data_IF_712219432479
#
_entry.id   IF_712219432479
#
_cell.length_a   1.000
_cell.length_b   1.000
_cell.length_c   1.000
_cell.angle_alpha   90.00
_cell.angle_beta   90.00
_cell.angle_gamma   90.00
#
_symmetry.space_group_name_H-M   'P 1'
#
loop_
_entity.id
_entity.type
_entity.pdbx_description
1 polymer ?
#
# COMPACT_ATOMS: atom_id res chain seq x y z
N UNK A 1 -12.09 8.77 -4.82
CA UNK A 1 -10.95 7.90 -5.71
C UNK A 1 -9.97 8.11 -4.67
N UNK A 2 -9.54 9.35 -5.02
CA UNK A 2 -8.14 9.80 -4.45
C UNK A 2 -7.56 8.94 -3.06
N UNK A 3 -8.49 8.93 -2.24
CA UNK A 3 -8.02 8.61 -0.46
C UNK A 3 -7.94 6.94 -0.75
N UNK A 4 -8.32 6.06 -1.82
CA UNK A 4 -8.52 4.50 -2.01
C UNK A 4 -7.12 4.38 -2.50
N UNK A 5 -6.78 5.24 -3.34
CA UNK A 5 -5.41 5.43 -4.06
C UNK A 5 -4.51 5.31 -2.76
N UNK A 6 -4.56 6.29 -1.84
CA UNK A 6 -3.50 6.21 -0.72
C UNK A 6 -3.34 5.42 0.43
N UNK A 7 -5.16 4.86 0.51
CA UNK A 7 -5.12 3.25 1.47
C UNK A 7 -5.95 3.52 2.34
N UNK A 8 -7.24 4.18 1.94
CA UNK A 8 -8.87 4.38 2.65
C UNK A 8 -9.51 3.31 1.95
N UNK A 9 -9.80 2.58 2.08
CA UNK A 9 -10.64 1.11 1.28
C UNK A 9 -11.93 1.05 1.94
N UNK A 10 -12.21 1.61 2.66
CA UNK A 10 -13.25 2.00 3.77
C UNK A 10 -14.38 2.71 3.45
N UNK A 11 -14.02 4.32 2.53
CA UNK A 11 -15.01 5.20 1.62
C UNK A 11 -15.80 4.79 1.00
N UNK A 12 -15.69 3.65 0.28
CA UNK A 12 -16.27 2.84 -0.72
C UNK A 12 -17.24 1.78 -1.12
N UNK A 13 -16.92 1.26 0.29
CA UNK A 13 -17.49 -0.43 0.81
C UNK A 13 -17.17 -1.71 -0.09
N UNK A 14 -17.27 -2.16 -0.53
CA UNK A 14 -17.32 -3.47 -1.01
C UNK A 14 -17.35 -3.32 -2.40
N UNK A 15 -18.13 -2.51 -3.19
CA UNK A 15 -17.78 -2.32 -4.67
C UNK A 15 -16.50 -1.68 -5.16
N UNK A 16 -16.05 -0.65 -4.27
CA UNK A 16 -15.14 0.63 -5.08
C UNK A 16 -13.49 -0.47 -4.81
N UNK A 17 -13.61 -1.27 -4.05
CA UNK A 17 -11.83 -1.83 -4.21
C UNK A 17 -12.25 -2.98 -5.53
N UNK A 18 -13.27 -3.27 -6.37
CA UNK A 18 -13.20 -4.09 -7.28
C UNK A 18 -12.41 -3.20 -8.77
N UNK A 19 -12.32 -1.81 -8.48
CA UNK A 19 -11.98 -1.13 -9.64
C UNK A 19 -10.73 -1.16 -10.20
N UNK A 20 -9.60 -1.03 -9.28
CA UNK A 20 -8.83 -0.88 -9.82
C UNK A 20 -7.84 0.62 -9.97
N UNK A 21 -8.33 1.64 -8.67
CA UNK A 21 -7.76 2.61 -9.00
C UNK A 21 -6.74 3.35 -9.19
N UNK A 22 -6.02 2.03 -8.08
CA UNK A 22 -4.27 2.58 -8.21
C UNK A 22 -3.69 1.72 -9.43
N UNK A 23 -4.52 1.02 -9.85
CA UNK A 23 -3.27 -0.33 -10.77
C UNK A 23 -3.49 1.21 -11.98
N UNK A 24 -2.36 1.03 -13.51
CA UNK A 24 -2.15 1.64 -14.28
C UNK A 24 -3.10 0.65 -15.54
N UNK A 25 -3.67 -0.78 -15.11
CA UNK A 25 -4.54 -1.55 -15.75
C UNK A 25 -5.60 -0.81 -16.63
N UNK A 26 -6.21 -1.26 -17.56
CA UNK A 26 -7.33 -0.59 -18.04
C UNK A 26 -8.08 1.10 -17.81
N UNK A 27 -6.78 1.68 -18.23
CA UNK A 27 -6.82 3.00 -17.96
C UNK A 27 -6.30 3.47 -19.47
N UNK A 28 -6.65 4.81 -19.62
CA UNK A 28 -6.59 5.79 -20.83
C UNK A 28 -6.31 7.22 -20.63
N UNK A 29 -5.67 7.49 -20.95
CA UNK A 29 -4.98 9.05 -20.44
C UNK A 29 -5.23 10.06 -21.54
N UNK A 30 -5.67 11.34 -22.00
CA UNK A 30 -5.14 12.20 -22.99
C UNK A 30 -4.09 12.76 -22.89
N UNK A 31 -2.79 12.53 -23.75
CA UNK A 31 -1.81 12.84 -23.98
C UNK A 31 -1.27 14.30 -23.58
N UNK A 32 -2.56 15.20 -24.41
CA UNK A 32 -2.54 16.57 -24.25
C UNK A 32 -2.49 16.95 -22.34
N UNK A 33 -3.20 16.18 -21.64
CA UNK A 33 -3.45 16.17 -20.19
C UNK A 33 -1.89 16.09 -19.41
N UNK A 34 -1.41 14.62 -19.77
CA UNK A 34 -0.30 14.51 -19.77
C UNK A 34 0.64 15.47 -19.71
N UNK A 35 0.89 15.87 -21.14
CA UNK A 35 2.33 16.86 -21.40
C UNK A 35 1.61 18.25 -20.37
N UNK A 36 0.36 18.67 -20.42
CA UNK A 36 -0.11 19.92 -19.81
C UNK A 36 1.05 19.83 -18.20
N UNK A 37 0.08 18.95 -17.45
CA UNK A 37 1.19 18.98 -16.18
C UNK A 37 1.87 17.77 -16.04
N UNK A 38 2.96 17.83 -16.86
CA UNK A 38 4.21 16.77 -16.76
C UNK A 38 4.34 15.69 -16.11
N UNK A 39 3.03 15.04 -15.94
CA UNK A 39 2.72 13.48 -15.39
C UNK A 39 3.13 12.90 -16.54
N UNK A 40 4.88 11.90 -15.22
CA UNK A 40 5.31 11.06 -15.86
C UNK A 40 5.61 10.11 -14.48
N UNK A 41 5.43 8.91 -14.43
CA UNK A 41 5.68 7.65 -14.13
C UNK A 41 6.92 8.19 -12.64
N UNK A 42 7.19 8.03 -11.87
CA UNK A 42 8.14 8.55 -10.64
C UNK A 42 9.30 7.38 -11.39
N UNK A 43 10.38 7.80 -11.39
CA UNK A 43 11.97 7.18 -11.07
C UNK A 43 12.01 6.57 -9.93
N UNK A 44 13.10 5.69 -9.77
CA UNK A 44 13.44 5.09 -8.67
C UNK A 44 12.07 4.52 -7.74
N UNK A 45 11.07 4.52 -8.06
CA UNK A 45 10.06 4.16 -7.33
C UNK A 45 9.43 2.43 -7.98
N UNK A 46 10.22 1.53 -7.62
CA UNK A 46 9.73 0.16 -7.62
C UNK A 46 8.50 -1.13 -7.69
N UNK A 47 7.86 -0.40 -6.72
CA UNK A 47 6.53 -0.88 -6.51
C UNK A 47 5.35 0.38 -6.21
N UNK A 48 4.22 0.14 -6.20
CA UNK A 48 3.23 1.11 -6.67
C UNK A 48 3.76 2.65 -6.71
N UNK A 49 4.60 2.61 -8.13
CA UNK A 49 5.00 3.67 -9.19
C UNK A 49 3.54 3.86 -9.64
N UNK A 50 2.46 2.94 -10.21
CA UNK A 50 0.99 3.06 -10.69
C UNK A 50 0.63 3.84 -9.90
N UNK A 51 0.41 3.42 -8.83
CA UNK A 51 -0.37 4.01 -7.34
C UNK A 51 -0.23 6.09 -7.29
N UNK A 52 1.13 5.88 -7.01
CA UNK A 52 1.73 7.49 -7.02
C UNK A 52 1.38 8.51 -8.66
N UNK A 53 1.39 7.37 -9.39
CA UNK A 53 1.52 8.20 -11.17
C UNK A 53 0.10 8.45 -11.01
N UNK A 54 -1.28 7.74 -10.42
CA UNK A 54 -2.63 7.77 -10.58
C UNK A 54 -2.52 8.45 -9.33
N UNK A 55 -2.39 8.87 -8.48
CA UNK A 55 -2.79 9.46 -7.78
C UNK A 55 -2.61 11.26 -8.17
N UNK A 56 -1.30 11.53 -8.89
CA UNK A 56 -1.00 12.85 -9.51
C UNK A 56 -2.02 13.10 -10.29
N UNK A 57 -2.27 12.02 -11.35
CA UNK A 57 -3.59 12.37 -12.31
C UNK A 57 -4.54 12.83 -12.01
N UNK A 58 -4.89 11.70 -10.92
CA UNK A 58 -6.54 12.07 -10.84
C UNK A 58 -6.91 13.54 -9.62
N UNK A 59 -5.67 13.68 -9.49
CA UNK A 59 -5.50 15.01 -8.72
C UNK A 59 -5.54 16.22 -9.21
N UNK A 60 -5.04 16.39 -10.68
CA UNK A 60 -5.30 17.21 -11.90
C UNK A 60 -6.25 17.17 -12.41
N UNK A 61 -6.97 16.15 -12.70
CA UNK A 61 -8.21 15.99 -14.11
C UNK A 61 -9.63 16.61 -13.57
N UNK A 62 -10.19 17.39 -14.03
CA UNK A 62 -11.12 18.04 -13.82
C UNK A 62 -12.44 16.87 -14.32
N UNK A 63 -12.15 15.81 -15.31
CA UNK A 63 -12.67 15.04 -15.49
C UNK A 63 -12.54 13.32 -15.75
N UNK A 64 -13.28 12.67 -15.01
CA UNK A 64 -12.94 11.35 -15.45
C UNK A 64 -14.84 10.84 -15.63
N UNK A 65 -13.86 9.74 -16.66
CA UNK A 65 -14.78 8.72 -16.95
C UNK A 65 -14.77 7.28 -16.39
N UNK A 66 -15.88 6.43 -16.50
CA UNK A 66 -15.53 5.40 -16.44
C UNK A 66 -16.65 4.66 -16.93
N UNK A 67 -15.89 3.71 -17.81
CA UNK A 67 -16.81 2.68 -18.41
C UNK A 67 -16.88 1.46 -17.41
N UNK A 68 -18.42 0.70 -17.50
CA UNK A 68 -18.54 -0.54 -16.60
C UNK A 68 -18.58 -1.55 -17.73
N UNK A 69 -17.31 -1.75 -18.45
CA UNK A 69 -16.81 -3.15 -19.28
C UNK A 69 -15.39 -3.41 -19.42
N UNK A 70 -15.27 -4.79 -19.39
CA UNK A 70 -14.13 -5.44 -19.25
C UNK A 70 -13.21 -5.27 -20.58
N UNK A 71 -12.21 -4.47 -20.05
CA UNK A 71 -11.55 -4.56 -21.49
C UNK A 71 -9.78 -5.11 -21.22
N UNK A 72 -9.63 -5.64 -20.08
CA UNK A 72 -8.14 -5.68 -19.94
C UNK A 72 -8.31 -7.35 -18.52
N UNK A 73 -8.09 -8.41 -19.23
CA UNK A 73 -7.79 -9.43 -18.50
C UNK A 73 -6.37 -9.93 -17.38
N UNK A 74 -6.19 -9.46 -16.23
CA UNK A 74 -4.94 -9.39 -15.21
C UNK A 74 -4.73 -10.90 -15.28
N UNK A 75 -3.71 -11.81 -15.95
CA UNK A 75 -3.26 -12.73 -15.99
C UNK A 75 -2.09 -13.33 -14.38
N UNK A 76 -3.14 -14.02 -13.56
CA UNK A 76 -2.18 -14.23 -12.26
C UNK A 76 -1.03 -14.86 -12.49
N UNK A 77 -0.02 -14.83 -12.08
CA UNK A 77 1.43 -15.93 -12.48
C UNK A 77 1.82 -15.96 -11.05
N UNK A 78 2.02 -17.27 -10.47
CA UNK A 78 2.75 -17.46 -9.35
C UNK A 78 4.12 -17.35 -9.33
N UNK A 79 4.88 -16.72 -10.64
CA UNK A 79 5.80 -16.38 -10.39
C UNK A 79 5.98 -14.86 -10.53
N UNK A 80 5.00 -14.26 -10.68
CA UNK A 80 4.71 -12.64 -10.36
C UNK A 80 5.70 -12.36 -9.29
N UNK A 81 6.34 -10.96 -9.93
CA UNK A 81 7.45 -10.07 -8.96
C UNK A 81 6.42 -10.13 -7.60
N UNK A 82 5.21 -9.60 -7.59
CA UNK A 82 4.18 -9.64 -6.11
C UNK A 82 4.84 -10.74 -5.14
N UNK A 83 5.04 -11.50 -5.71
CA UNK A 83 5.40 -12.75 -4.74
C UNK A 83 6.22 -13.44 -4.17
N UNK A 84 7.52 -13.02 -5.61
CA UNK A 84 8.94 -13.56 -5.13
C UNK A 84 9.40 -12.81 -3.74
N UNK A 85 9.86 -14.03 -3.10
CA UNK A 85 11.53 -13.25 -2.36
C UNK A 85 12.29 -12.31 -2.44
N UNK A 86 12.37 -11.01 -1.42
CA UNK A 86 13.41 -10.17 -1.33
C UNK A 86 13.82 -9.84 -0.67
N UNK A 87 15.18 -10.03 -0.29
CA UNK A 87 15.66 -9.84 1.04
C UNK A 87 15.23 -8.38 1.06
N UNK A 88 15.32 -7.65 2.34
CA UNK A 88 14.83 -6.24 2.14
C UNK A 88 13.81 -5.28 1.25
N UNK A 89 13.04 -6.43 0.90
CA UNK A 89 11.73 -6.24 0.27
C UNK A 89 11.26 -4.77 0.62
N UNK A 90 10.85 -4.49 2.05
CA UNK A 90 10.05 -3.69 2.48
C UNK A 90 11.05 -2.10 2.23
N UNK A 91 11.79 -2.07 1.76
CA UNK A 91 12.13 -0.77 1.97
C UNK A 91 11.63 -0.27 0.22
N UNK A 92 11.42 -1.27 -0.16
CA UNK A 92 10.79 -1.18 -1.50
C UNK A 92 9.36 -0.15 -1.40
N UNK A 93 9.14 -0.23 -0.26
CA UNK A 93 7.51 -0.27 -0.20
C UNK A 93 7.88 1.44 0.88
N UNK A 94 8.53 1.43 1.63
CA UNK A 94 8.85 2.17 2.40
C UNK A 94 9.42 3.66 1.08
N UNK A 95 10.38 3.42 -0.06
CA UNK A 95 10.27 4.42 -1.30
C UNK A 95 8.74 5.26 -2.03
N UNK A 96 7.68 3.77 -2.16
CA UNK A 96 6.92 4.40 -2.41
C UNK A 96 5.64 5.50 -1.48
N UNK A 97 5.80 4.62 0.21
CA UNK A 97 5.01 5.79 0.70
C UNK A 97 5.82 6.46 1.34
N UNK A 98 7.40 7.15 0.77
CA UNK A 98 7.59 8.04 0.74
C UNK A 98 6.96 9.20 -0.04
N UNK A 99 6.62 8.31 -1.26
CA UNK A 99 6.31 9.40 -2.61
C UNK A 99 5.51 10.18 -2.24
N UNK A 100 4.16 8.86 -1.89
CA UNK A 100 2.73 9.12 -1.42
C UNK A 100 2.53 10.60 0.12
N UNK A 101 3.59 10.28 0.87
CA UNK A 101 3.85 11.31 2.04
C UNK A 101 4.23 12.75 1.56
N UNK A 102 5.53 12.71 0.64
CA UNK A 102 5.56 14.36 -0.46
C UNK A 102 4.82 14.87 -1.16
N UNK A 103 3.94 13.79 -1.73
CA UNK A 103 2.56 14.64 -2.72
C UNK A 103 1.45 14.87 -1.44
N UNK A 104 1.33 14.12 -0.41
CA UNK A 104 0.26 14.91 0.53
C UNK A 104 0.10 16.04 0.99
N UNK A 105 1.93 16.37 1.74
CA UNK A 105 2.52 17.38 2.00
C UNK A 105 2.54 18.62 1.09
N UNK A 106 3.38 18.21 0.00
CA UNK A 106 3.46 19.16 -1.44
C UNK A 106 1.71 20.09 -1.12
N UNK A 107 0.47 18.93 -2.05
CA UNK A 107 -0.53 19.55 -2.00
C UNK A 107 -1.21 19.67 -0.85
N UNK A 108 -1.27 20.03 0.49
CA UNK A 108 -1.41 20.36 1.64
C UNK A 108 -2.98 19.58 1.97
N UNK A 109 -3.01 18.19 1.30
CA UNK A 109 -4.15 17.33 1.60
C UNK A 109 -4.42 17.05 2.92
N UNK A 110 -6.28 17.44 3.08
CA UNK A 110 -6.65 17.19 4.16
C UNK A 110 -6.29 16.29 5.05
N UNK A 111 -6.47 16.24 6.63
CA UNK A 111 -6.33 15.18 7.59
C UNK A 111 -6.57 13.72 7.42
N UNK A 112 -7.71 13.42 7.05
CA UNK A 112 -8.17 12.45 5.74
C UNK A 112 -7.63 11.73 4.94
N UNK A 113 -6.71 12.15 4.43
CA UNK A 113 -5.97 11.77 3.20
C UNK A 113 -4.69 10.60 4.06
N UNK A 114 -4.23 11.25 5.76
CA UNK A 114 -3.26 11.06 5.96
C UNK A 114 -3.42 9.67 6.91
N UNK A 115 -4.99 9.74 7.07
CA UNK A 115 -5.21 8.61 7.82
C UNK A 115 -5.34 7.19 6.76
N UNK A 116 -5.77 8.01 5.20
CA UNK A 116 -5.74 6.81 4.69
C UNK A 116 -3.80 6.35 4.07
N UNK A 117 -3.31 7.53 4.06
CA UNK A 117 -1.45 6.65 4.18
C UNK A 117 -1.00 6.41 5.33
N UNK A 118 -1.92 6.55 6.21
CA UNK A 118 -1.28 5.54 7.95
C UNK A 118 -1.71 4.09 7.74
N UNK A 119 -2.83 4.16 7.36
CA UNK A 119 -3.47 3.01 6.76
C UNK A 119 -2.39 1.77 5.93
N UNK A 120 -1.89 2.60 5.07
CA UNK A 120 -1.39 1.91 3.72
C UNK A 120 0.43 1.35 4.41
N UNK A 121 0.69 2.03 5.54
CA UNK A 121 1.40 2.38 6.02
C UNK A 121 1.32 0.66 6.63
N UNK A 122 0.87 0.85 7.42
CA UNK A 122 0.41 -1.05 8.03
C UNK A 122 0.41 -2.08 6.94
N UNK A 123 -0.39 -1.60 5.95
CA UNK A 123 -0.55 -2.89 4.71
C UNK A 123 0.85 -3.01 3.99
N UNK A 124 1.92 -2.05 3.90
CA UNK A 124 3.13 -2.44 3.41
C UNK A 124 3.90 -3.13 4.28
N UNK A 125 3.36 -2.96 5.99
CA UNK A 125 3.75 -3.19 6.42
C UNK A 125 3.56 -5.23 6.57
N UNK A 126 2.51 -5.45 6.05
CA UNK A 126 2.09 -6.75 6.47
C UNK A 126 1.86 -7.22 4.54
N UNK A 127 2.32 -6.71 3.49
CA UNK A 127 3.08 -7.06 2.51
C UNK A 127 4.26 -7.23 2.21
N UNK A 128 5.44 -6.18 2.84
CA UNK A 128 6.67 -6.64 3.54
C UNK A 128 6.87 -8.22 4.30
N UNK A 129 6.35 -8.66 4.98
CA UNK A 129 5.95 -9.85 5.64
C UNK A 129 6.12 -10.92 4.63
N UNK A 130 4.75 -10.71 3.68
CA UNK A 130 4.81 -11.84 2.71
C UNK A 130 6.12 -12.03 2.31
N UNK A 131 6.78 -10.92 1.58
CA UNK A 131 7.65 -10.95 0.47
C UNK A 131 8.97 -11.01 1.02
N UNK A 132 9.40 -11.00 2.33
CA UNK A 132 10.41 -10.93 3.04
C UNK A 132 10.35 -11.40 4.24
N UNK A 133 9.78 -11.07 5.39
CA UNK A 133 10.31 -11.76 6.51
C UNK A 133 9.18 -13.10 6.94
N UNK A 134 8.54 -13.24 6.25
CA UNK A 134 7.53 -14.78 6.35
C UNK A 134 8.09 -15.86 5.19
N UNK A 135 8.42 -15.07 3.76
CA UNK A 135 8.68 -15.72 3.27
C UNK A 135 9.59 -17.27 2.80
N UNK A 136 8.45 -18.21 2.19
CA UNK A 136 9.35 -19.66 2.45
C UNK A 136 10.30 -20.11 2.04
N UNK A 137 11.40 -18.79 0.99
CA UNK A 137 12.90 -18.78 0.17
C UNK A 137 13.62 -18.11 1.09
N UNK A 138 13.33 -17.07 2.57
CA UNK A 138 13.70 -16.21 3.51
C UNK A 138 15.10 -17.22 3.92
N UNK A 139 16.41 -17.18 3.99
CA UNK A 139 17.07 -18.20 4.50
C UNK A 139 17.68 -17.82 5.76
N UNK A 140 17.23 -17.01 6.50
CA UNK A 140 17.31 -16.38 7.87
C UNK A 140 16.39 -17.53 8.58
N UNK A 141 16.83 -17.78 10.00
CA UNK A 141 15.91 -18.33 11.02
C UNK A 141 14.84 -17.29 11.32
N UNK A 142 14.06 -18.20 11.91
CA UNK A 142 12.62 -17.56 12.01
C UNK A 142 12.90 -16.31 13.33
N UNK A 143 13.75 -16.36 14.43
CA UNK A 143 14.23 -15.50 15.92
C UNK A 143 15.15 -14.29 15.19
N UNK A 144 15.67 -14.28 13.87
CA UNK A 144 16.36 -12.96 12.85
C UNK A 144 15.32 -12.42 12.80
N UNK A 145 14.53 -13.46 11.85
CA UNK A 145 13.61 -12.61 10.97
C UNK A 145 12.51 -11.67 11.78
N UNK A 146 12.13 -12.16 12.75
CA UNK A 146 11.48 -11.74 13.84
C UNK A 146 12.05 -10.74 14.64
N UNK A 147 13.00 -10.58 14.94
CA UNK A 147 13.96 -9.24 15.52
C UNK A 147 13.92 -8.14 14.38
N UNK A 148 14.13 -8.26 13.55
CA UNK A 148 14.26 -7.59 12.20
C UNK A 148 13.11 -7.11 11.76
N UNK A 149 11.92 -7.81 12.00
CA UNK A 149 10.30 -7.01 11.79
C UNK A 149 10.22 -6.24 13.02
N UNK A 150 10.71 -6.53 13.99
CA UNK A 150 10.23 -6.00 15.71
C UNK A 150 11.12 -4.83 15.32
N UNK A 151 12.15 -4.50 14.76
CA UNK A 151 13.05 -3.11 14.70
C UNK A 151 12.28 -2.64 13.71
N UNK A 152 11.96 -2.92 12.64
CA UNK A 152 11.11 -1.81 11.36
C UNK A 152 9.61 -1.75 11.83
N UNK A 153 9.20 -2.65 13.05
CA UNK A 153 7.56 -1.97 13.54
C UNK A 153 8.11 -0.42 14.42
N UNK A 154 9.16 -0.58 14.60
CA UNK A 154 9.31 0.65 14.94
C UNK A 154 10.12 1.70 14.58
N UNK A 155 10.82 1.42 13.79
CA UNK A 155 11.06 2.63 13.24
C UNK A 155 9.76 3.64 11.85
N UNK A 156 9.97 4.82 11.66
CA UNK A 156 9.16 5.36 10.44
C UNK A 156 9.35 5.09 9.02
N UNK A 157 8.12 5.08 8.17
CA UNK A 157 6.83 5.58 8.49
C UNK A 157 5.56 4.52 9.14
N UNK A 158 6.36 3.64 9.98
CA UNK A 158 5.30 2.33 10.40
C UNK A 158 5.45 2.88 11.68
N UNK A 159 6.01 2.93 12.42
CA UNK A 159 5.47 3.63 14.09
C UNK A 159 4.77 4.72 14.18
N UNK A 160 4.89 5.64 13.27
CA UNK A 160 4.45 7.00 13.47
C UNK A 160 2.68 6.90 12.70
N UNK A 161 2.57 5.98 11.67
CA UNK A 161 1.49 5.82 11.21
C UNK A 161 0.20 4.61 12.35
N UNK A 162 1.39 3.80 13.49
CA UNK A 162 0.61 3.04 13.90
C UNK A 162 -0.04 3.68 14.79
N UNK A 163 0.62 5.01 16.03
CA UNK A 163 0.08 5.63 16.34
C UNK A 163 -0.70 6.71 16.31
N UNK A 164 -0.45 7.59 15.13
CA UNK A 164 -1.14 8.15 14.52
C UNK A 164 -3.10 7.78 13.71
N UNK A 165 -2.73 6.83 13.71
CA UNK A 165 -3.92 6.09 13.02
C UNK A 165 -5.33 6.19 13.85
N UNK A 166 -6.36 6.82 13.17
CA UNK A 166 -7.37 6.93 13.99
C UNK A 166 -8.80 5.63 14.14
N UNK A 167 -8.44 4.61 14.61
CA UNK A 167 -9.37 3.13 14.45
C UNK A 167 -10.93 3.48 14.42
N UNK A 168 -11.54 4.98 14.40
CA UNK A 168 -13.41 4.83 13.83
C UNK A 168 -12.77 5.04 11.95
N UNK A 169 -11.99 4.80 11.36
CA UNK A 169 -11.78 4.73 9.89
C UNK A 169 -11.73 3.71 9.22
N UNK A 170 -11.70 2.27 10.18
CA UNK A 170 -11.52 1.35 9.43
C UNK A 170 -12.34 -0.05 10.38
N UNK A 171 -12.76 -1.17 10.23
CA UNK A 171 -13.09 -2.13 10.80
C UNK A 171 -12.20 -2.97 11.97
N UNK A 172 -12.49 -3.57 12.35
CA UNK A 172 -12.20 -4.22 14.07
C UNK A 172 -11.04 -5.12 13.11
N UNK A 173 -11.20 -5.78 12.33
CA UNK A 173 -9.82 -6.53 11.85
C UNK A 173 -8.80 -6.04 11.65
N UNK A 174 -8.84 -5.17 10.82
CA UNK A 174 -7.94 -4.05 10.95
C UNK A 174 -6.93 -3.32 11.77
N UNK A 175 -7.88 -3.58 13.19
CA UNK A 175 -7.26 -2.81 14.07
C UNK A 175 -6.25 -3.75 14.69
N UNK A 176 -6.26 -4.63 14.59
CA UNK A 176 -5.45 -6.07 15.60
C UNK A 176 -3.90 -5.88 14.72
N UNK A 177 -3.08 -5.54 13.33
CA UNK A 177 -2.20 -5.61 12.76
C UNK A 177 -1.77 -3.74 13.20
N UNK A 178 -2.72 -2.68 13.66
CA UNK A 178 -2.22 -0.95 14.01
C UNK A 178 -1.57 -1.46 15.26
N UNK A 179 -2.60 -2.35 16.13
CA UNK A 179 -2.22 -2.56 18.07
C UNK A 179 -1.36 -3.51 18.04
N UNK A 180 -0.67 -4.34 17.29
CA UNK A 180 0.41 -5.10 17.16
C UNK A 180 1.83 -4.59 16.52
N UNK A 181 1.57 -3.68 15.22
CA UNK A 181 2.58 -2.71 15.29
C UNK A 181 3.22 -1.63 16.27
N UNK A 182 1.92 -1.24 16.73
CA UNK A 182 2.20 0.10 17.97
C UNK A 182 3.09 -0.85 19.19
N UNK A 183 2.95 -1.66 19.17
CA UNK A 183 3.33 -2.61 20.77
C UNK A 183 4.35 -3.48 20.18
N UNK A 184 5.39 -3.14 18.93
CA UNK A 184 6.07 -4.25 18.73
C UNK A 184 6.31 -5.15 18.79
N UNK A 185 5.11 -6.21 18.83
CA UNK A 185 4.25 -7.67 18.85
C UNK A 185 4.54 -8.13 17.87
N UNK A 186 5.93 -8.62 16.92
CA UNK A 186 6.39 -8.86 15.58
C UNK A 186 5.87 -10.76 15.90
N UNK A 187 6.42 -11.26 16.57
CA UNK A 187 5.79 -13.08 17.01
C UNK A 187 4.33 -13.11 16.74
N UNK A 188 3.30 -12.16 17.76
CA UNK A 188 1.96 -12.31 17.54
C UNK A 188 1.51 -11.67 15.90
N UNK A 189 2.17 -11.00 15.38
CA UNK A 189 1.84 -10.11 14.29
C UNK A 189 2.36 -11.37 12.85
N UNK A 190 3.34 -11.85 13.13
CA UNK A 190 3.37 -13.23 11.93
C UNK A 190 2.82 -14.05 12.20
N UNK A 191 2.08 -14.50 14.05
CA UNK A 191 1.40 -15.85 13.88
C UNK A 191 -0.31 -14.84 13.42
N UNK A 192 -0.59 -14.12 13.69
CA UNK A 192 -2.03 -13.33 12.96
C UNK A 192 -2.14 -13.26 11.43
N UNK A 193 -0.81 -12.85 10.81
CA UNK A 193 -0.66 -12.62 9.39
C UNK A 193 -1.00 -14.30 8.86
N UNK A 194 -0.36 -15.38 9.32
CA UNK A 194 -0.35 -16.61 8.84
C UNK A 194 -1.71 -17.30 8.80
N UNK A 195 -2.22 -17.01 10.19
CA UNK A 195 -3.54 -17.81 10.00
C UNK A 195 -4.97 -17.16 9.17
N UNK A 196 -4.63 -15.44 8.88
CA UNK A 196 -5.51 -14.67 8.30
C UNK A 196 -5.15 -15.03 6.43
N UNK A 197 -4.03 -15.56 6.59
CA UNK A 197 -4.09 -16.04 4.93
C UNK A 197 -4.12 -17.04 4.60
N UNK A 198 -4.54 -18.23 5.95
CA UNK A 198 -4.66 -19.76 5.61
C UNK A 198 -6.85 -19.41 5.85
N UNK A 199 -7.15 -18.64 6.12
CA UNK A 199 -8.64 -18.35 5.98
C UNK A 199 -9.49 -17.62 5.12
N UNK A 200 -8.17 -17.31 4.31
CA UNK A 200 -8.60 -16.97 2.84
C UNK A 200 -8.85 -17.71 1.60
#
# INVERSE_FOLDING_TARGET
MLKTMVGDWSVYGKRCTKYGSGSCCAKLYLRSFLTKFSLVYPVGIVRSEDVNFNLRAFDKADRIGYLHQFFYFYRQLQESATYRYREGGIAIFEDALHGLKQFLDQNEKPELFYQAYYMRCIFFLLEGMNTDYLHPENPKRLPVRLRELRKKMGEDPFADAAVRIQGKYFGFTKRIPVFLTRHRMAALMALFFTLYNRLK
#
